data_IF_972454401142
#
_entry.id   IF_972454401142
#
_cell.length_a   1.000
_cell.length_b   1.000
_cell.length_c   1.000
_cell.angle_alpha   90.00
_cell.angle_beta   90.00
_cell.angle_gamma   90.00
#
_symmetry.space_group_name_H-M   'P 1'
#
loop_
_entity.id
_entity.type
_entity.pdbx_description
1 polymer ?
#
# COMPACT_ATOMS: atom_id res chain seq x y z
N UNK A 1 -29.21 87.02 25.93
CA UNK A 1 -29.62 85.36 27.23
C UNK A 1 -30.31 84.48 26.12
N UNK A 2 -31.06 84.27 25.00
CA UNK A 2 -31.51 83.39 24.41
C UNK A 2 -30.96 82.72 23.60
N UNK A 3 -29.94 83.53 23.08
CA UNK A 3 -29.82 83.02 21.85
C UNK A 3 -28.47 82.06 22.51
N UNK A 4 -27.75 82.39 23.81
CA UNK A 4 -26.70 81.78 24.01
C UNK A 4 -27.02 80.37 24.72
N UNK A 5 -28.49 80.04 25.29
CA UNK A 5 -28.75 79.13 25.67
C UNK A 5 -29.38 78.03 25.01
N UNK A 6 -29.12 77.95 23.76
CA UNK A 6 -30.14 77.98 22.22
C UNK A 6 -28.30 77.14 21.52
N UNK A 7 -27.40 77.83 21.41
CA UNK A 7 -26.43 77.44 21.41
C UNK A 7 -25.51 76.42 22.11
N UNK A 8 -26.11 76.47 23.48
CA UNK A 8 -25.79 75.10 24.56
C UNK A 8 -25.90 74.28 24.17
N UNK A 9 -27.42 74.59 24.36
CA UNK A 9 -28.45 73.15 23.86
C UNK A 9 -27.61 72.25 22.57
N UNK A 10 -27.61 73.15 21.36
CA UNK A 10 -26.86 72.32 20.30
C UNK A 10 -25.76 71.56 20.46
N UNK A 11 -25.19 72.33 20.93
CA UNK A 11 -23.46 72.01 21.52
C UNK A 11 -23.83 70.16 22.53
N UNK A 12 -24.66 70.50 22.99
CA UNK A 12 -25.22 69.68 24.14
C UNK A 12 -25.76 68.54 23.24
N UNK A 13 -26.42 68.46 22.59
CA UNK A 13 -27.02 67.40 21.68
C UNK A 13 -25.86 66.87 21.03
N UNK A 14 -25.12 67.49 19.88
CA UNK A 14 -24.13 67.34 19.16
C UNK A 14 -22.77 66.27 19.92
N UNK A 15 -22.03 66.72 21.40
CA UNK A 15 -21.58 65.93 21.86
C UNK A 15 -21.92 64.71 22.56
N UNK A 16 -23.34 64.85 22.79
CA UNK A 16 -24.17 63.42 23.10
C UNK A 16 -24.74 62.29 22.13
N UNK A 17 -24.94 63.16 21.05
CA UNK A 17 -24.86 62.48 19.89
C UNK A 17 -23.80 61.63 18.93
N UNK A 18 -22.33 62.52 19.25
CA UNK A 18 -20.96 61.95 18.82
C UNK A 18 -20.19 60.58 20.08
N UNK A 19 -20.72 61.44 21.46
CA UNK A 19 -20.42 60.75 22.48
C UNK A 19 -20.98 59.14 22.48
N UNK A 20 -22.79 59.00 22.27
CA UNK A 20 -23.19 57.48 21.91
C UNK A 20 -22.80 57.22 20.70
N UNK A 21 -22.64 57.34 19.58
CA UNK A 21 -21.72 57.06 17.94
C UNK A 21 -20.77 56.51 18.72
N UNK A 22 -19.03 56.76 19.20
CA UNK A 22 -18.34 56.45 19.48
C UNK A 22 -18.71 55.35 20.78
N UNK A 23 -19.46 55.77 21.81
CA UNK A 23 -19.77 54.75 22.77
C UNK A 23 -20.48 53.54 22.40
N UNK A 24 -21.42 53.25 20.64
CA UNK A 24 -21.70 51.76 20.72
C UNK A 24 -20.58 51.18 19.27
N UNK A 25 -20.23 52.58 18.74
CA UNK A 25 -18.90 51.05 18.18
C UNK A 25 -17.54 50.62 18.99
N UNK A 26 -17.55 51.42 19.63
CA UNK A 26 -16.54 50.81 21.04
C UNK A 26 -17.20 49.71 21.09
N UNK A 27 -18.42 49.59 21.80
CA UNK A 27 -19.21 48.48 22.50
C UNK A 27 -19.04 47.03 21.43
N UNK A 28 -19.33 47.65 20.21
CA UNK A 28 -19.09 46.59 18.50
C UNK A 28 -17.88 46.11 18.72
N UNK A 29 -16.76 46.85 19.06
CA UNK A 29 -15.46 46.13 18.42
C UNK A 29 -15.25 45.54 19.74
N UNK A 30 -15.50 45.85 21.09
CA UNK A 30 -15.48 44.59 22.13
C UNK A 30 -16.13 43.74 22.24
N UNK A 31 -17.23 43.64 21.35
CA UNK A 31 -18.29 42.13 21.20
C UNK A 31 -17.22 41.35 20.44
N UNK A 32 -17.07 41.94 19.38
CA UNK A 32 -16.11 41.59 17.90
C UNK A 32 -14.70 40.60 19.26
N UNK A 33 -13.98 41.37 19.25
CA UNK A 33 -12.78 40.91 20.71
C UNK A 33 -12.75 39.71 21.69
N UNK A 34 -14.22 39.80 21.89
CA UNK A 34 -14.37 38.76 22.99
C UNK A 34 -14.51 37.37 22.02
N UNK A 35 -15.43 37.92 20.82
CA UNK A 35 -15.47 36.59 19.65
C UNK A 35 -14.80 36.03 19.23
N UNK A 36 -13.10 36.94 18.81
CA UNK A 36 -11.93 36.44 18.23
C UNK A 36 -11.27 35.41 19.31
N UNK A 37 -11.41 36.42 20.83
CA UNK A 37 -10.87 35.55 21.63
C UNK A 37 -11.04 34.22 21.98
N UNK A 38 -12.66 33.70 22.13
CA UNK A 38 -13.47 32.75 22.06
C UNK A 38 -12.94 31.71 20.67
N UNK A 39 -12.93 32.18 19.68
CA UNK A 39 -12.59 31.48 18.36
C UNK A 39 -11.01 30.84 18.20
N UNK A 40 -10.30 31.92 18.89
CA UNK A 40 -8.77 31.68 19.12
C UNK A 40 -8.50 30.33 19.91
N UNK A 41 -9.47 30.63 21.13
CA UNK A 41 -9.02 29.26 21.96
C UNK A 41 -9.62 28.15 21.44
N UNK A 42 -10.67 28.35 21.01
CA UNK A 42 -11.57 26.77 20.31
C UNK A 42 -10.24 26.00 19.68
N UNK A 43 -9.98 27.33 18.45
CA UNK A 43 -9.11 26.96 17.65
C UNK A 43 -7.16 26.38 17.78
N UNK A 44 -6.99 26.48 18.82
CA UNK A 44 -5.93 26.16 19.38
C UNK A 44 -5.98 24.54 20.08
N UNK A 45 -7.73 25.08 20.72
CA UNK A 45 -7.51 23.41 21.06
C UNK A 45 -8.16 22.60 20.44
N UNK A 46 -8.57 22.85 19.12
CA UNK A 46 -8.62 21.65 17.59
C UNK A 46 -7.11 21.74 17.41
N UNK A 47 -5.98 22.28 16.67
CA UNK A 47 -4.63 22.65 16.35
C UNK A 47 -3.93 21.15 17.25
N UNK A 48 -4.30 21.63 18.67
CA UNK A 48 -3.77 20.52 19.72
C UNK A 48 -4.08 19.14 19.47
N UNK A 49 -5.91 18.93 19.55
CA UNK A 49 -6.52 17.63 19.27
C UNK A 49 -5.45 16.78 18.10
N UNK A 50 -5.43 17.59 17.02
CA UNK A 50 -4.99 17.26 15.33
C UNK A 50 -3.69 16.59 15.56
N UNK A 51 -3.03 17.56 16.39
CA UNK A 51 -1.57 17.14 16.46
C UNK A 51 -1.38 16.02 17.06
N UNK A 52 -1.74 15.58 18.00
CA UNK A 52 -2.38 14.57 19.02
C UNK A 52 -2.46 13.33 18.02
N UNK A 53 -3.80 13.52 17.45
CA UNK A 53 -3.80 12.64 16.44
C UNK A 53 -3.13 12.33 15.45
N UNK A 54 -2.12 13.25 15.12
CA UNK A 54 -1.29 12.92 13.86
C UNK A 54 -0.32 12.46 14.69
N UNK A 55 0.35 12.36 15.50
CA UNK A 55 1.64 11.59 16.12
C UNK A 55 0.70 10.24 16.19
N UNK A 56 -0.01 10.08 17.38
CA UNK A 56 -0.63 8.90 17.31
C UNK A 56 -0.93 7.94 15.85
N UNK A 57 -1.35 8.38 14.91
CA UNK A 57 -1.63 7.72 13.13
C UNK A 57 -0.22 7.20 12.89
N UNK A 58 0.58 8.52 13.00
CA UNK A 58 2.28 8.35 12.76
C UNK A 58 2.84 7.28 13.29
N UNK A 59 2.97 7.03 14.43
CA UNK A 59 3.08 5.86 15.46
C UNK A 59 2.75 4.69 15.22
N UNK A 60 1.32 4.35 14.76
CA UNK A 60 0.63 3.13 14.21
C UNK A 60 1.30 2.84 12.82
N UNK A 61 1.53 3.73 11.88
CA UNK A 61 2.21 3.60 10.66
C UNK A 61 3.37 3.12 10.90
N UNK A 62 4.02 3.95 11.59
CA UNK A 62 5.61 3.14 11.53
C UNK A 62 5.85 1.58 12.81
N UNK A 63 5.01 1.28 13.32
CA UNK A 63 4.88 0.03 14.22
C UNK A 63 4.23 -0.80 13.00
N UNK A 64 3.19 -0.47 12.33
CA UNK A 64 2.89 -1.78 10.77
C UNK A 64 3.59 -1.49 9.90
N UNK A 65 4.40 -1.23 9.66
CA UNK A 65 5.48 -0.82 8.63
C UNK A 65 6.92 -1.58 9.11
N UNK A 66 7.04 -2.10 10.19
CA UNK A 66 8.18 -2.56 11.06
C UNK A 66 7.62 -4.14 10.50
N UNK A 67 6.73 -4.24 11.43
CA UNK A 67 5.75 -5.61 11.28
C UNK A 67 5.78 -6.07 10.15
N UNK A 68 4.99 -5.38 8.97
CA UNK A 68 4.86 -6.06 7.33
C UNK A 68 6.34 -6.29 7.09
N UNK A 69 7.75 -5.44 7.34
CA UNK A 69 8.77 -5.46 6.56
C UNK A 69 9.29 -6.70 7.34
N UNK A 70 9.37 -7.06 8.90
CA UNK A 70 9.44 -8.24 9.21
C UNK A 70 9.21 -9.78 8.85
N UNK A 71 7.79 -9.44 8.69
CA UNK A 71 7.33 -10.46 8.03
C UNK A 71 7.41 -10.90 6.46
N UNK A 72 7.75 -9.91 5.76
CA UNK A 72 8.42 -10.00 4.81
C UNK A 72 9.68 -10.00 4.05
N UNK A 73 10.34 -10.45 5.46
CA UNK A 73 12.00 -10.63 5.43
C UNK A 73 12.09 -11.73 6.07
N UNK A 74 11.00 -12.39 7.13
CA UNK A 74 10.98 -13.69 7.21
C UNK A 74 10.38 -14.38 5.80
N UNK A 75 9.69 -14.27 4.99
CA UNK A 75 9.22 -14.97 4.29
C UNK A 75 10.08 -14.97 2.57
N UNK A 76 10.55 -14.16 2.81
CA UNK A 76 12.10 -13.78 1.51
C UNK A 76 12.80 -15.08 2.16
N UNK A 77 13.18 -15.23 3.14
CA UNK A 77 14.27 -16.05 3.84
C UNK A 77 13.51 -17.33 3.51
N UNK A 78 12.19 -17.96 3.81
CA UNK A 78 11.57 -19.22 4.11
C UNK A 78 11.94 -19.42 2.28
N UNK A 79 11.47 -18.59 1.71
CA UNK A 79 11.60 -18.94 0.06
C UNK A 79 13.34 -19.14 -0.50
N UNK A 80 14.36 -18.25 0.26
CA UNK A 80 15.51 -19.01 -0.05
C UNK A 80 16.08 -19.99 0.65
N UNK A 81 15.72 -20.23 1.56
CA UNK A 81 15.52 -22.10 2.29
C UNK A 81 14.85 -22.67 1.23
N UNK A 82 13.67 -22.75 0.93
CA UNK A 82 13.40 -23.35 -0.39
C UNK A 82 13.98 -23.61 -1.13
N UNK A 83 14.65 -22.86 -2.03
CA UNK A 83 15.36 -22.51 -3.39
C UNK A 83 16.72 -23.04 -2.94
N UNK A 84 17.49 -23.51 -1.25
CA UNK A 84 18.80 -23.84 -1.69
C UNK A 84 18.20 -25.49 -1.78
N UNK A 85 17.22 -25.63 -0.51
CA UNK A 85 16.73 -27.34 -1.10
C UNK A 85 16.34 -27.58 -2.53
N UNK A 86 15.66 -27.32 -3.30
CA UNK A 86 15.65 -27.28 -4.57
C UNK A 86 16.97 -27.50 -5.48
N UNK A 87 17.80 -26.09 -5.19
CA UNK A 87 19.27 -26.50 -5.92
C UNK A 87 20.01 -27.72 -5.55
N UNK A 88 20.08 -28.07 -4.82
CA UNK A 88 20.32 -29.37 -3.65
C UNK A 88 20.05 -30.11 -4.44
N UNK A 89 18.29 -30.81 -4.20
CA UNK A 89 17.89 -32.02 -4.44
C UNK A 89 18.15 -32.01 -5.62
N UNK A 90 17.80 -31.44 -6.69
CA UNK A 90 17.85 -30.93 -8.12
C UNK A 90 18.85 -30.67 -9.01
N UNK A 91 20.22 -30.77 -8.22
CA UNK A 91 21.11 -30.83 -8.88
C UNK A 91 21.87 -31.23 -9.80
N UNK A 92 21.34 -32.70 -10.39
CA UNK A 92 21.78 -33.41 -11.32
C UNK A 92 20.92 -33.15 -12.85
N UNK A 93 19.78 -32.20 -12.69
CA UNK A 93 18.77 -32.20 -13.53
C UNK A 93 19.38 -30.75 -13.94
N UNK A 94 19.77 -29.99 -12.88
CA UNK A 94 19.78 -28.47 -13.26
C UNK A 94 21.75 -28.25 -14.15
N UNK A 95 22.41 -29.25 -13.74
CA UNK A 95 23.46 -29.70 -14.53
C UNK A 95 23.51 -30.05 -15.56
N UNK A 96 22.53 -30.94 -16.16
CA UNK A 96 21.88 -31.46 -17.55
C UNK A 96 21.26 -30.38 -18.18
N UNK A 97 20.68 -29.51 -17.56
CA UNK A 97 19.91 -28.01 -18.31
C UNK A 97 18.27 -28.71 -18.21
N UNK A 98 18.17 -29.84 -17.48
CA UNK A 98 17.01 -30.09 -17.71
C UNK A 98 16.04 -28.67 -17.05
N UNK A 99 16.52 -28.81 -15.65
CA UNK A 99 15.56 -27.28 -14.51
C UNK A 99 16.26 -26.56 -14.56
N UNK A 100 15.64 -25.04 -13.98
CA UNK A 100 16.46 -23.92 -13.72
C UNK A 100 15.53 -23.34 -13.22
N UNK A 101 15.77 -22.84 -11.77
CA UNK A 101 15.11 -22.58 -10.60
C UNK A 101 15.80 -20.79 -10.43
N UNK A 102 14.94 -19.90 -10.06
CA UNK A 102 14.70 -18.38 -10.33
C UNK A 102 13.86 -18.06 -8.86
N UNK A 103 14.97 -17.12 -7.82
CA UNK A 103 14.18 -16.53 -7.07
C UNK A 103 13.68 -14.90 -7.88
N UNK A 104 12.73 -14.76 -7.54
CA UNK A 104 12.32 -12.87 -7.74
C UNK A 104 11.38 -12.32 -6.34
N UNK A 105 12.10 -11.56 -6.18
CA UNK A 105 11.46 -10.78 -4.37
C UNK A 105 10.83 -12.17 -3.74
N UNK A 106 9.57 -12.47 -3.62
CA UNK A 106 8.70 -13.42 -2.88
C UNK A 106 7.92 -13.99 -3.63
N UNK A 107 8.87 -14.43 -5.43
CA UNK A 107 8.32 -15.65 -6.08
C UNK A 107 9.79 -16.20 -6.21
N UNK A 108 9.02 -17.75 -6.17
CA UNK A 108 10.37 -18.82 -6.65
C UNK A 108 9.39 -19.53 -7.94
N UNK A 109 10.52 -19.41 -8.75
CA UNK A 109 10.26 -19.78 -9.93
C UNK A 109 10.85 -20.72 -9.93
N UNK A 110 10.28 -22.42 -11.31
CA UNK A 110 11.12 -23.37 -11.38
C UNK A 110 10.53 -23.68 -12.80
N UNK A 111 11.18 -23.65 -13.33
CA UNK A 111 11.40 -23.85 -15.64
C UNK A 111 11.87 -25.52 -15.40
N UNK A 112 11.32 -26.02 -16.86
CA UNK A 112 11.18 -27.14 -16.80
C UNK A 112 11.48 -26.84 -18.35
N UNK A 113 12.50 -27.97 -19.50
CA UNK A 113 12.74 -28.28 -20.53
C UNK A 113 12.01 -29.09 -21.27
N UNK A 114 10.51 -28.04 -21.75
CA UNK A 114 9.38 -29.06 -22.27
C UNK A 114 9.95 -30.42 -23.38
N UNK A 115 11.06 -30.54 -23.86
CA UNK A 115 11.47 -31.83 -24.22
C UNK A 115 11.48 -32.90 -23.44
N UNK A 116 11.51 -32.75 -22.15
CA UNK A 116 12.15 -33.68 -21.37
C UNK A 116 10.46 -34.02 -20.29
N UNK A 117 9.66 -33.23 -20.69
CA UNK A 117 8.63 -33.55 -20.19
C UNK A 117 7.83 -34.23 -20.79
N UNK A 118 7.45 -33.77 -22.17
CA UNK A 118 6.88 -34.19 -23.06
C UNK A 118 7.54 -34.31 -24.33
N UNK A 119 6.85 -35.62 -25.32
CA UNK A 119 7.28 -35.91 -26.64
C UNK A 119 6.79 -34.78 -27.28
N UNK A 120 7.64 -34.47 -28.94
CA UNK A 120 6.99 -33.70 -29.68
C UNK A 120 5.66 -33.93 -29.99
N UNK A 121 4.83 -32.76 -30.28
CA UNK A 121 3.32 -33.29 -30.59
C UNK A 121 2.27 -33.50 -29.29
N UNK A 122 2.64 -33.95 -28.26
CA UNK A 122 2.19 -34.78 -27.19
C UNK A 122 2.39 -34.15 -26.20
N UNK A 123 0.81 -34.08 -25.12
CA UNK A 123 0.85 -33.67 -23.97
C UNK A 123 1.09 -34.78 -22.26
N UNK A 124 1.04 -36.14 -23.13
CA UNK A 124 1.17 -37.42 -22.27
C UNK A 124 2.97 -37.32 -21.59
N UNK A 125 3.02 -36.92 -20.28
CA UNK A 125 3.94 -36.59 -19.69
C UNK A 125 5.13 -37.89 -19.61
N UNK A 126 6.83 -37.58 -20.00
CA UNK A 126 7.00 -39.08 -20.27
C UNK A 126 7.42 -39.73 -19.18
N UNK A 127 8.22 -40.95 -18.38
CA UNK A 127 8.57 -41.61 -17.91
C UNK A 127 9.91 -40.84 -16.73
N UNK A 128 10.71 -40.33 -17.45
CA UNK A 128 11.69 -39.36 -17.10
C UNK A 128 11.15 -37.50 -16.83
N UNK A 129 10.22 -37.27 -17.54
CA UNK A 129 9.57 -36.11 -16.92
C UNK A 129 8.77 -36.08 -15.64
N UNK A 130 8.03 -37.14 -15.97
CA UNK A 130 7.44 -37.62 -14.32
C UNK A 130 8.21 -37.74 -13.20
N UNK A 131 9.41 -38.43 -13.42
CA UNK A 131 10.24 -38.62 -12.42
C UNK A 131 11.14 -36.82 -11.75
N UNK A 132 11.15 -36.42 -12.65
CA UNK A 132 11.18 -34.68 -12.31
C UNK A 132 10.21 -34.13 -11.81
N UNK A 133 9.18 -34.75 -12.05
CA UNK A 133 8.17 -33.29 -11.43
C UNK A 133 7.72 -33.87 -10.19
N UNK A 134 7.68 -35.40 -9.75
CA UNK A 134 7.63 -36.53 -8.24
C UNK A 134 8.40 -35.88 -7.83
N UNK A 135 9.76 -34.82 -7.87
CA UNK A 135 10.91 -34.56 -7.40
C UNK A 135 10.28 -33.32 -6.86
N UNK A 136 10.24 -32.60 -7.43
CA UNK A 136 9.40 -31.02 -7.66
C UNK A 136 8.35 -31.05 -6.37
N UNK A 137 7.43 -31.88 -6.63
CA UNK A 137 6.09 -32.12 -5.81
C UNK A 137 6.81 -32.56 -4.91
N UNK A 138 7.77 -33.36 -4.55
CA UNK A 138 8.12 -33.90 -2.86
C UNK A 138 8.70 -33.02 -1.78
N UNK A 139 9.53 -31.51 -2.92
CA UNK A 139 10.07 -30.63 -1.83
C UNK A 139 8.64 -29.73 -2.12
N UNK A 140 8.50 -29.44 -3.25
CA UNK A 140 6.71 -28.17 -2.96
C UNK A 140 5.91 -28.38 -1.48
N UNK A 141 5.66 -29.82 -1.44
CA UNK A 141 4.52 -30.75 -0.74
C UNK A 141 5.01 -30.53 1.21
N UNK A 142 6.58 -29.92 0.98
CA UNK A 142 6.65 -29.13 2.43
C UNK A 142 6.93 -27.93 2.61
N UNK A 143 6.18 -27.11 1.64
CA UNK A 143 5.81 -25.94 2.00
C UNK A 143 4.23 -25.48 2.23
N UNK A 144 4.01 -25.62 3.10
CA UNK A 144 2.48 -24.44 3.82
C UNK A 144 2.20 -23.30 2.96
N UNK A 145 1.22 -22.78 3.28
CA UNK A 145 0.70 -21.41 3.14
C UNK A 145 1.15 -20.98 2.09
N UNK A 146 1.25 -21.94 0.84
CA UNK A 146 1.58 -21.28 -0.67
C UNK A 146 0.61 -21.68 -1.48
N UNK A 147 0.64 -20.77 -2.74
CA UNK A 147 -0.49 -20.58 -4.01
C UNK A 147 0.66 -21.20 -5.17
N UNK A 148 0.56 -22.73 -5.49
CA UNK A 148 1.75 -23.04 -6.66
C UNK A 148 0.36 -22.94 -7.77
N UNK A 149 1.03 -22.03 -8.90
CA UNK A 149 0.99 -21.82 -9.98
C UNK A 149 1.28 -22.61 -11.00
N UNK A 150 0.60 -23.21 -11.71
CA UNK A 150 0.96 -24.38 -12.77
C UNK A 150 1.19 -23.36 -14.13
N UNK A 151 1.98 -22.42 -15.05
CA UNK A 151 2.21 -22.20 -16.36
C UNK A 151 2.54 -23.29 -16.95
N UNK A 152 2.06 -23.17 -18.96
CA UNK A 152 2.26 -23.72 -19.96
C UNK A 152 2.30 -22.94 -20.83
N UNK A 153 3.39 -22.81 -21.77
CA UNK A 153 4.00 -22.37 -22.96
C UNK A 153 4.42 -23.38 -24.03
N UNK A 154 4.10 -22.80 -25.08
CA UNK A 154 4.39 -23.02 -26.48
C UNK A 154 4.87 -21.93 -26.82
N UNK A 155 5.85 -22.71 -28.70
CA UNK A 155 6.86 -21.47 -29.28
C UNK A 155 5.15 -21.29 -30.12
N UNK A 156 5.73 -20.73 -31.13
CA UNK A 156 5.26 -20.03 -32.34
C UNK A 156 4.60 -20.55 -33.22
N UNK A 157 5.40 -21.65 -33.24
CA UNK A 157 4.98 -22.93 -34.55
C UNK A 157 3.68 -23.77 -34.61
N UNK A 158 3.34 -23.11 -35.42
CA UNK A 158 1.71 -24.57 -36.04
C UNK A 158 2.05 -25.72 -35.53
N UNK A 159 0.75 -26.13 -34.88
CA UNK A 159 0.98 -27.35 -34.96
C UNK A 159 0.58 -28.49 -35.71
N UNK A 160 1.20 -29.74 -36.16
CA UNK A 160 0.78 -30.52 -37.61
C UNK A 160 -0.67 -30.73 -37.81
N UNK A 161 -1.24 -30.15 -38.79
CA UNK A 161 -3.22 -30.25 -39.13
C UNK A 161 -3.78 -31.20 -38.30
N UNK A 162 -3.20 -32.82 -38.23
CA UNK A 162 -3.77 -34.02 -37.43
C UNK A 162 -4.05 -33.67 -35.84
N UNK A 163 -3.22 -32.86 -35.53
CA UNK A 163 -3.20 -32.71 -33.76
C UNK A 163 -3.99 -31.32 -33.43
N UNK A 164 -4.66 -30.39 -34.10
CA UNK A 164 -5.77 -29.53 -34.83
C UNK A 164 -7.00 -30.01 -33.94
N UNK A 165 -7.17 -31.07 -34.50
CA UNK A 165 -8.49 -32.05 -33.77
C UNK A 165 -8.52 -32.60 -32.25
N UNK A 166 -7.50 -32.72 -31.90
CA UNK A 166 -7.32 -32.94 -30.57
C UNK A 166 -6.65 -31.95 -29.77
N UNK A 167 -6.10 -30.94 -30.55
CA UNK A 167 -5.79 -29.80 -29.19
C UNK A 167 -6.10 -28.57 -30.12
N UNK A 168 -7.40 -28.27 -30.05
CA UNK A 168 -8.06 -27.19 -30.92
C UNK A 168 -7.33 -25.33 -30.19
#
# INVERSE_FOLDING_TARGET
MKALATILAILLIAVAGTGGYYYNEHRKALAQLEELQGTNSELAFEVESLKARIAEVSSQYETKLAEISQEKEAEINRLKETQDKLLEEMKDEIEQKQVEITQMADRLSVSMVDKILFPSGKAEITPEGLKVLERVGNIINKIEDKIIRVEGHTDNVPIHPRLQDEFP
#
